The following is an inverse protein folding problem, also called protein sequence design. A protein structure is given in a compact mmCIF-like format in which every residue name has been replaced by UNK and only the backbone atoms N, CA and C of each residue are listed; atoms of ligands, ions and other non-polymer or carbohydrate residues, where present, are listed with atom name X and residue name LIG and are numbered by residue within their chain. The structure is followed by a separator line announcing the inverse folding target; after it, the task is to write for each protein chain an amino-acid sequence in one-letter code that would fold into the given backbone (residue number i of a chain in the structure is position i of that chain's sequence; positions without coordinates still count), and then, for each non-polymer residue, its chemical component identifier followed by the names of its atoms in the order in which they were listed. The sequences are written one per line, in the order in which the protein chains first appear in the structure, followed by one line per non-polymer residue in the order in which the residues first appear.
data_IF_796865561926
#
_entry.id   IF_796865561926
#
_cell.length_a   1.000
_cell.length_b   1.000
_cell.length_c   1.000
_cell.angle_alpha   90.00
_cell.angle_beta   90.00
_cell.angle_gamma   90.00
#
_symmetry.space_group_name_H-M   'P 1'
#
loop_
_entity.id
_entity.type
_entity.pdbx_description
1 polymer ?
#
# COMPACT_ATOMS: atom_id res chain seq x y z
N UNK A 1 25.78 -4.81 -13.10
CA UNK A 1 24.91 -3.21 -13.00
C UNK A 1 23.76 -3.13 -12.65
N UNK A 2 23.28 -3.11 -14.09
CA UNK A 2 21.79 -3.23 -14.31
C UNK A 2 20.96 -3.81 -13.22
N UNK A 3 21.37 -5.19 -12.99
CA UNK A 3 20.95 -6.29 -11.86
C UNK A 3 20.22 -5.00 -10.36
N UNK A 4 21.50 -4.92 -9.75
CA UNK A 4 21.79 -4.10 -8.82
C UNK A 4 20.69 -2.70 -8.89
N UNK A 5 20.80 -1.80 -10.09
CA UNK A 5 20.23 -1.00 -10.07
C UNK A 5 18.30 -1.21 -10.05
N UNK A 6 17.95 -2.26 -10.73
CA UNK A 6 16.75 -2.72 -10.81
C UNK A 6 16.46 -3.28 -9.08
N UNK A 7 17.36 -3.97 -8.82
CA UNK A 7 17.16 -3.75 -7.38
C UNK A 7 16.94 -3.37 -5.95
N UNK A 8 17.63 -2.05 -6.70
CA UNK A 8 17.79 -0.50 -5.27
C UNK A 8 16.34 -0.01 -6.10
N UNK A 9 16.24 0.30 -7.05
CA UNK A 9 14.48 0.80 -7.57
C UNK A 9 13.71 -0.11 -7.43
N UNK A 10 13.39 -0.84 -7.07
CA UNK A 10 12.86 -2.33 -6.47
C UNK A 10 11.30 -2.17 -7.36
N UNK A 11 11.34 -2.43 -9.05
CA UNK A 11 9.83 -2.17 -9.46
C UNK A 11 8.64 -3.23 -9.06
N UNK A 12 9.63 -4.69 -8.44
CA UNK A 12 8.32 -5.60 -8.19
C UNK A 12 7.55 -4.87 -6.51
N UNK A 13 8.26 -3.60 -6.61
CA UNK A 13 6.91 -3.53 -5.51
C UNK A 13 6.04 -1.99 -5.94
N UNK A 14 5.97 -1.94 -7.05
CA UNK A 14 5.12 -0.95 -8.11
C UNK A 14 3.73 -2.02 -7.87
N UNK A 15 3.17 -2.96 -7.49
CA UNK A 15 2.43 -3.92 -7.24
C UNK A 15 1.81 -3.12 -6.68
N UNK A 16 2.29 -2.05 -5.27
CA UNK A 16 1.45 -1.62 -4.45
C UNK A 16 1.02 -0.24 -4.86
N UNK A 17 1.50 -0.06 -6.05
CA UNK A 17 0.46 1.44 -6.74
C UNK A 17 -0.75 1.10 -7.46
N UNK A 18 -0.93 -0.16 -7.93
CA UNK A 18 -1.93 -0.25 -8.22
C UNK A 18 -3.47 -0.27 -7.47
N UNK A 19 -2.97 0.30 -6.12
CA UNK A 19 -4.06 0.93 -5.57
C UNK A 19 -4.47 2.70 -6.23
N UNK A 20 -3.83 3.12 -6.72
CA UNK A 20 -3.82 4.22 -8.27
C UNK A 20 -5.51 4.02 -9.04
N UNK A 21 -5.69 2.41 -9.21
CA UNK A 21 -6.23 2.28 -10.28
C UNK A 21 -7.81 1.92 -9.23
N UNK A 22 -7.79 1.67 -7.97
CA UNK A 22 -9.12 1.40 -7.22
C UNK A 22 -10.31 2.44 -7.30
N UNK A 23 -10.00 3.50 -7.69
CA UNK A 23 -11.12 4.66 -7.49
C UNK A 23 -11.48 4.26 -9.39
N UNK A 24 -10.73 4.38 -10.04
CA UNK A 24 -11.65 3.75 -11.45
C UNK A 24 -12.41 2.27 -11.15
N UNK A 25 -11.88 1.30 -10.73
CA UNK A 25 -12.76 0.51 -10.30
C UNK A 25 -13.90 0.73 -9.88
N UNK A 26 -14.21 1.06 -8.46
CA UNK A 26 -15.33 1.54 -7.84
C UNK A 26 -16.11 2.72 -8.14
N UNK A 27 -15.22 3.14 -9.21
CA UNK A 27 -16.03 4.78 -9.43
C UNK A 27 -16.71 4.17 -10.92
N UNK A 28 -16.49 3.20 -11.60
CA UNK A 28 -17.49 2.16 -12.97
C UNK A 28 -16.84 2.74 -14.30
N UNK A 29 -16.03 3.25 -13.76
CA UNK A 29 -15.24 3.94 -15.24
C UNK A 29 -13.93 2.92 -15.96
N UNK A 30 -13.95 1.75 -15.73
CA UNK A 30 -12.79 0.41 -15.93
C UNK A 30 -12.80 0.62 -17.62
N UNK A 31 -14.13 1.11 -17.67
CA UNK A 31 -14.03 0.71 -19.66
C UNK A 31 -13.74 2.06 -20.40
N UNK A 32 -13.49 3.01 -19.56
CA UNK A 32 -13.25 4.51 -20.10
C UNK A 32 -12.52 4.65 -20.50
N UNK A 33 -11.75 4.86 -21.98
CA UNK A 33 -10.22 4.73 -22.47
C UNK A 33 -9.39 6.26 -21.44
N UNK A 34 -10.01 7.44 -21.50
CA UNK A 34 -9.43 8.58 -21.09
C UNK A 34 -8.85 8.21 -19.82
N UNK A 35 -9.82 7.64 -18.68
CA UNK A 35 -9.78 7.53 -17.32
C UNK A 35 -8.40 6.46 -17.56
N UNK A 36 -8.52 5.49 -18.20
CA UNK A 36 -7.38 4.46 -17.99
C UNK A 36 -6.09 5.08 -18.53
N UNK A 37 -5.86 6.10 -19.70
CA UNK A 37 -4.47 6.61 -20.13
C UNK A 37 -4.43 7.79 -18.59
N UNK A 38 -5.16 8.31 -18.27
CA UNK A 38 -4.45 9.74 -17.00
C UNK A 38 -4.30 8.79 -15.62
N UNK A 39 -5.17 7.49 -14.96
CA UNK A 39 -4.68 6.40 -14.53
C UNK A 39 -3.57 5.73 -14.19
N UNK A 40 -3.07 5.67 -15.72
CA UNK A 40 -1.60 4.91 -16.07
C UNK A 40 -0.67 5.54 -16.10
N UNK A 41 -0.79 6.87 -16.79
CA UNK A 41 0.32 8.19 -16.02
C UNK A 41 0.56 8.11 -14.65
N UNK A 42 -0.50 8.74 -14.12
CA UNK A 42 -0.87 8.74 -12.27
C UNK A 42 0.10 7.40 -11.95
N UNK A 43 -0.51 6.53 -12.41
CA UNK A 43 0.61 4.67 -11.97
C UNK A 43 1.86 4.31 -12.53
N UNK A 44 2.38 5.00 -13.35
CA UNK A 44 3.84 5.45 -13.95
C UNK A 44 4.76 6.54 -12.82
N UNK A 45 4.07 7.63 -12.92
CA UNK A 45 4.40 8.93 -12.04
C UNK A 45 4.80 8.87 -10.77
N UNK A 46 3.52 7.90 -9.97
CA UNK A 46 3.46 7.49 -8.57
C UNK A 46 4.92 6.70 -8.18
N UNK A 47 4.80 5.25 -9.12
CA UNK A 47 6.19 4.48 -9.43
C UNK A 47 7.01 4.39 -9.31
N UNK A 48 8.15 5.75 -10.32
CA UNK A 48 9.18 6.64 -10.22
C UNK A 48 9.34 7.20 -9.10
N UNK A 49 8.57 7.53 -8.40
CA UNK A 49 8.50 8.65 -7.20
C UNK A 49 8.67 7.53 -5.96
N UNK A 50 8.29 6.39 -5.79
CA UNK A 50 8.24 5.66 -4.68
C UNK A 50 9.46 4.88 -4.72
N UNK A 51 10.12 4.51 -6.60
CA UNK A 51 11.64 3.96 -6.78
C UNK A 51 12.31 5.28 -6.03
N UNK A 52 12.82 6.44 -5.98
CA UNK A 52 13.47 7.20 -5.57
C UNK A 52 13.55 7.10 -4.21
N UNK A 53 12.24 7.09 -3.47
CA UNK A 53 12.51 6.75 -2.02
C UNK A 53 12.93 5.48 -1.52
N UNK A 54 12.96 4.56 -2.27
CA UNK A 54 13.37 3.42 -1.88
C UNK A 54 15.31 3.44 -1.92
N UNK A 55 15.31 4.16 -3.20
CA UNK A 55 17.21 4.42 -2.86
C UNK A 55 17.22 5.30 -2.11
N UNK A 56 16.38 6.41 -1.12
CA UNK A 56 16.93 7.05 -0.31
C UNK A 56 16.53 6.55 1.04
N UNK A 57 15.53 5.50 1.23
CA UNK A 57 15.85 4.63 2.17
C UNK A 57 17.06 3.74 2.31
N UNK A 58 17.29 3.46 1.09
CA UNK A 58 18.63 2.11 1.29
C UNK A 58 20.04 3.23 2.06
N UNK A 59 20.00 4.57 1.24
CA UNK A 59 21.29 5.35 1.37
C UNK A 59 21.31 5.96 3.16
N UNK A 60 19.93 5.73 3.72
CA UNK A 60 20.04 6.44 5.12
C UNK A 60 20.20 5.00 6.35
N UNK A 61 19.68 4.04 5.69
CA UNK A 61 19.54 2.61 6.21
C UNK A 61 20.72 1.90 5.90
N UNK A 62 22.04 2.33 5.67
CA UNK A 62 23.06 1.54 5.18
C UNK A 62 24.35 1.05 6.50
N UNK A 63 24.17 1.31 7.07
CA UNK A 63 25.02 1.01 8.39
C UNK A 63 24.19 0.25 9.19
N UNK A 64 23.18 0.37 9.18
CA UNK A 64 21.98 -0.48 10.02
C UNK A 64 21.95 -1.95 8.90
N UNK A 65 21.91 -1.90 8.03
CA UNK A 65 21.77 -2.84 6.59
C UNK A 65 23.00 -3.62 6.37
N UNK A 66 23.94 -3.10 7.03
CA UNK A 66 25.12 -3.65 6.91
C UNK A 66 25.27 -4.90 7.95
N UNK A 67 24.49 -4.28 9.13
CA UNK A 67 24.26 -5.51 10.49
C UNK A 67 23.50 -6.73 10.24
N UNK A 68 22.54 -6.25 9.36
CA UNK A 68 21.45 -6.93 9.55
C UNK A 68 22.06 -8.08 8.38
N UNK A 69 21.23 -9.93 8.85
CA UNK A 69 21.97 -11.02 8.06
C UNK A 69 21.01 -11.14 6.62
N UNK A 70 20.17 -10.44 6.37
CA UNK A 70 19.51 -10.35 5.32
C UNK A 70 19.75 -9.43 4.39
N UNK A 71 19.25 -7.62 5.05
CA UNK A 71 19.70 -6.54 4.50
C UNK A 71 21.13 -6.00 4.24
N UNK A 72 22.15 -6.97 4.14
CA UNK A 72 23.19 -6.60 3.96
C UNK A 72 23.68 -6.94 2.41
N UNK A 73 22.98 -7.86 1.59
CA UNK A 73 22.99 -8.02 0.26
C UNK A 73 22.04 -6.71 0.07
N UNK A 74 21.51 -5.51 -0.19
CA UNK A 74 21.40 -4.40 -0.72
C UNK A 74 22.02 -3.99 -1.28
N UNK A 75 22.08 -3.74 -2.49
CA UNK A 75 22.81 -2.76 -3.61
C UNK A 75 23.92 -2.04 -2.72
N UNK A 76 23.46 -1.00 -1.54
CA UNK A 76 24.00 0.06 -0.83
C UNK A 76 24.84 -0.57 -0.16
N UNK A 77 24.40 -1.21 0.73
CA UNK A 77 25.07 -2.01 2.05
C UNK A 77 26.10 -2.80 1.71
N UNK A 78 26.26 -3.78 0.94
CA UNK A 78 27.01 -4.84 0.45
C UNK A 78 28.24 -4.21 -0.58
N UNK A 79 28.20 -2.60 -1.16
CA UNK A 79 28.78 -2.21 -1.64
C UNK A 79 28.76 -2.31 -3.03
N UNK A 80 27.96 -3.16 -3.68
CA UNK A 80 27.76 -3.42 -5.22
C UNK A 80 27.13 -2.04 -6.03
N UNK A 81 26.72 -1.21 -5.24
CA UNK A 81 26.26 0.53 -5.65
C UNK A 81 27.00 1.47 -4.53
N UNK A 82 27.73 2.28 -4.98
CA UNK A 82 28.19 3.34 -4.42
C UNK A 82 26.95 4.75 -3.79
N UNK A 83 26.93 5.22 -2.49
CA UNK A 83 26.29 6.20 -2.56
C UNK A 83 26.01 7.07 -3.09
N UNK A 84 27.02 7.34 -3.81
CA UNK A 84 26.77 8.65 -4.48
C UNK A 84 26.00 8.22 -5.94
N UNK A 85 26.07 6.67 -6.42
CA UNK A 85 25.29 6.28 -7.46
C UNK A 85 23.83 6.46 -6.98
N UNK A 86 23.63 5.78 -5.76
CA UNK A 86 22.35 5.76 -5.10
C UNK A 86 21.46 7.24 -5.10
N UNK A 87 22.71 8.45 -4.50
CA UNK A 87 21.50 9.41 -4.87
C UNK A 87 21.59 10.20 -6.39
N UNK A 88 21.75 9.65 -6.90
CA UNK A 88 21.79 9.91 -8.80
C UNK A 88 20.47 9.34 -9.25
N UNK A 89 20.55 7.95 -8.54
CA UNK A 89 19.33 6.94 -8.72
C UNK A 89 18.20 7.68 -8.35
N UNK A 90 18.30 8.22 -7.14
CA UNK A 90 17.33 9.05 -6.53
C UNK A 90 16.60 9.88 -7.13
N UNK A 91 17.53 10.95 -8.03
CA UNK A 91 17.28 12.38 -8.21
C UNK A 91 16.77 11.52 -9.82
N UNK A 92 16.85 11.06 -10.89
CA UNK A 92 16.81 10.18 -11.85
C UNK A 92 15.22 9.92 -11.73
N UNK A 93 14.63 9.13 -10.81
CA UNK A 93 13.50 8.34 -10.71
C UNK A 93 12.56 8.94 -10.05
N UNK A 94 13.30 10.34 -9.14
CA UNK A 94 11.99 11.49 -8.79
C UNK A 94 11.77 12.41 -10.30
N UNK A 95 13.02 13.06 -10.41
CA UNK A 95 12.74 14.10 -11.77
C UNK A 95 11.63 12.80 -13.05
N UNK A 96 11.94 11.70 -13.08
CA UNK A 96 11.12 10.39 -14.15
C UNK A 96 9.61 10.71 -13.65
N UNK A 97 9.48 10.85 -12.39
CA UNK A 97 8.47 10.60 -11.97
C UNK A 97 7.38 12.00 -11.94
N UNK A 98 7.93 13.01 -11.66
CA UNK A 98 7.17 14.51 -12.17
C UNK A 98 7.24 14.71 -13.56
N UNK A 99 8.00 14.28 -14.67
CA UNK A 99 8.11 14.27 -16.07
C UNK A 99 7.06 13.82 -16.07
N UNK A 100 6.56 12.41 -16.38
CA UNK A 100 5.47 11.81 -16.53
C UNK A 100 3.96 12.32 -15.81
N UNK A 101 4.12 13.14 -14.07
CA UNK A 101 3.08 13.83 -14.13
C UNK A 101 2.65 15.11 -15.02
N UNK A 102 3.56 15.49 -15.13
CA UNK A 102 3.53 16.72 -16.29
C UNK A 102 2.93 16.06 -17.51
N UNK A 103 2.48 15.19 -17.46
CA UNK A 103 2.12 14.99 -19.17
C UNK A 103 0.45 14.41 -19.31
N UNK A 104 -0.06 15.08 -17.64
CA UNK A 104 -1.02 14.76 -17.68
C UNK A 104 -1.94 16.26 -17.74
N UNK A 105 -3.19 16.30 -18.34
CA UNK A 105 -4.09 17.62 -18.38
C UNK A 105 -3.74 18.55 -17.43
N UNK A 106 -3.64 19.74 -17.63
CA UNK A 106 -3.70 20.82 -16.91
C UNK A 106 -4.72 21.09 -15.40
N UNK A 107 -5.90 20.41 -15.78
CA UNK A 107 -6.78 19.94 -14.98
C UNK A 107 -6.66 19.28 -13.62
N UNK A 108 -5.94 18.05 -14.36
CA UNK A 108 -5.72 16.94 -12.71
C UNK A 108 -4.64 16.94 -12.35
N UNK A 109 -3.41 17.46 -13.40
CA UNK A 109 -2.15 17.90 -13.16
C UNK A 109 -1.58 18.15 -11.84
N UNK A 110 -2.45 19.69 -11.51
CA UNK A 110 -2.19 19.91 -9.84
C UNK A 110 -2.67 19.35 -8.96
N UNK A 111 -3.50 18.49 -8.82
CA UNK A 111 -4.52 18.30 -7.59
C UNK A 111 -3.22 16.52 -7.58
N UNK A 112 -2.81 16.16 -9.16
CA UNK A 112 -2.09 14.66 -8.64
C UNK A 112 -0.42 14.75 -8.51
N UNK A 113 -0.26 15.79 -8.55
CA UNK A 113 1.43 16.29 -8.72
C UNK A 113 1.38 16.74 -6.76
N UNK A 114 0.34 17.85 -6.15
CA UNK A 114 0.00 17.83 -4.83
C UNK A 114 0.53 16.44 -4.20
N UNK A 115 -0.79 15.80 -4.49
CA UNK A 115 -0.53 14.50 -3.75
C UNK A 115 0.78 13.60 -4.06
N UNK A 116 1.30 13.71 -5.35
CA UNK A 116 2.67 12.90 -5.35
C UNK A 116 3.74 13.83 -4.76
N UNK A 117 3.86 15.13 -4.76
CA UNK A 117 5.16 15.72 -3.40
C UNK A 117 4.90 15.46 -2.41
N UNK A 118 3.27 15.82 -1.84
CA UNK A 118 3.39 15.20 -0.96
C UNK A 118 3.51 13.95 -0.40
N UNK A 119 3.17 12.68 -0.50
CA UNK A 119 3.85 11.40 -0.87
C UNK A 119 5.02 11.49 -0.20
N UNK A 120 6.15 11.99 -1.48
CA UNK A 120 7.68 12.46 -1.30
C UNK A 120 8.21 12.74 0.17
N UNK A 121 7.38 14.00 0.56
CA UNK A 121 8.36 14.70 1.94
C UNK A 121 7.60 13.70 2.60
N UNK A 122 6.59 13.22 2.70
CA UNK A 122 6.20 12.19 4.22
C UNK A 122 6.97 11.12 4.38
N UNK A 123 7.31 10.52 2.93
CA UNK A 123 7.59 9.18 2.97
C UNK A 123 9.62 9.56 3.58
N UNK A 124 9.97 10.71 2.90
CA UNK A 124 11.38 11.10 3.17
C UNK A 124 11.73 11.55 4.91
N UNK A 125 10.95 12.17 5.39
CA UNK A 125 10.85 12.39 6.55
C UNK A 125 10.60 10.85 7.10
N UNK A 126 9.55 10.56 7.07
CA UNK A 126 9.40 8.84 7.56
C UNK A 126 10.90 7.45 7.18
N UNK A 127 11.46 7.88 6.47
CA UNK A 127 13.01 7.24 6.07
C UNK A 127 13.84 7.72 7.01
N UNK A 128 13.48 9.16 8.01
CA UNK A 128 14.59 9.80 8.17
C UNK A 128 14.43 9.48 10.05
N UNK A 129 13.28 9.49 10.37
CA UNK A 129 13.14 9.80 11.59
C UNK A 129 11.43 9.07 11.86
N UNK A 130 10.87 9.46 11.26
CA UNK A 130 8.97 8.74 11.80
C UNK A 130 8.83 7.18 11.89
N UNK A 131 9.77 6.91 11.09
CA UNK A 131 9.45 5.46 11.65
C UNK A 131 10.35 4.74 12.47
N UNK A 132 10.62 5.10 13.28
CA UNK A 132 11.03 4.75 14.94
C UNK A 132 10.49 4.64 15.96
N UNK A 133 8.91 5.82 15.83
CA UNK A 133 8.15 5.81 16.80
C UNK A 133 6.56 4.64 16.17
N UNK A 134 6.71 4.21 17.33
CA UNK A 134 5.42 2.98 17.51
C UNK A 134 3.92 3.47 16.75
N UNK A 135 3.04 2.90 16.15
CA UNK A 135 2.06 3.40 16.01
C UNK A 135 1.72 4.21 14.54
N UNK A 136 3.09 5.41 14.59
CA UNK A 136 3.38 6.29 14.08
C UNK A 136 3.65 5.67 12.31
N UNK A 137 4.57 5.02 12.86
CA UNK A 137 5.11 4.08 11.69
C UNK A 137 4.30 3.54 10.41
N UNK A 138 3.23 2.35 11.62
CA UNK A 138 2.33 2.17 10.55
C UNK A 138 1.30 2.38 9.97
N UNK A 139 0.93 4.29 10.87
CA UNK A 139 -0.19 5.17 10.62
C UNK A 139 0.13 6.07 9.02
N UNK A 140 1.95 6.22 8.90
CA UNK A 140 2.22 6.98 8.20
C UNK A 140 2.06 5.86 6.61
N UNK A 141 2.54 4.59 6.76
CA UNK A 141 2.62 3.29 5.80
C UNK A 141 1.47 3.15 5.32
N UNK A 142 -0.11 3.20 5.64
CA UNK A 142 -1.27 3.37 5.63
C UNK A 142 -1.90 4.46 4.76
N UNK A 143 -1.32 5.63 5.82
CA UNK A 143 -1.87 6.57 4.74
C UNK A 143 -1.09 7.02 3.27
N UNK A 144 0.07 6.30 3.20
CA UNK A 144 0.74 6.35 2.05
C UNK A 144 -0.24 5.50 0.49
N UNK A 145 -1.10 4.44 1.58
CA UNK A 145 -1.88 3.91 0.63
C UNK A 145 -3.20 4.87 0.38
N UNK A 146 -3.61 5.45 1.18
CA UNK A 146 -4.75 6.51 1.26
C UNK A 146 -4.20 7.47 -0.05
N UNK A 147 -3.38 7.82 -0.15
CA UNK A 147 -2.54 9.12 -1.02
C UNK A 147 -2.23 8.31 -2.56
N UNK A 148 -2.61 6.86 -2.62
CA UNK A 148 -2.34 6.10 -4.22
C UNK A 148 -3.94 6.28 -4.18
N UNK A 149 -4.73 6.28 -3.05
CA UNK A 149 -6.16 6.42 -3.73
C UNK A 149 -6.86 7.84 -4.32
N UNK A 150 -6.08 9.05 -3.60
CA UNK A 150 -6.30 10.22 -3.60
C UNK A 150 -5.71 10.70 -4.89
N UNK A 151 -4.57 10.01 -5.21
CA UNK A 151 -4.34 10.32 -6.88
C UNK A 151 -4.94 9.56 -8.12
N UNK A 152 -5.02 8.64 -7.60
CA UNK A 152 -6.43 7.75 -9.13
C UNK A 152 -7.72 8.28 -8.74
N UNK A 153 -8.41 8.89 -7.60
CA UNK A 153 -9.66 9.68 -7.76
C UNK A 153 -9.38 10.87 -8.68
N UNK A 154 -7.98 11.87 -8.37
CA UNK A 154 -7.79 13.00 -8.93
C UNK A 154 -7.80 13.01 -10.56
N UNK A 155 -7.10 11.81 -10.68
CA UNK A 155 -6.08 11.38 -11.94
C UNK A 155 -7.89 10.96 -12.81
N UNK A 156 -9.24 10.26 -12.47
CA UNK A 156 -10.41 9.86 -12.81
C UNK A 156 -11.35 11.21 -12.97
N UNK A 157 -10.93 12.17 -12.35
CA UNK A 157 -11.75 13.41 -11.21
C UNK A 157 -13.19 12.38 -11.00
N UNK A 158 -13.05 11.52 -9.95
CA UNK A 158 -14.14 10.76 -9.26
C UNK A 158 -13.86 11.71 -8.07
N UNK A 159 -15.34 11.87 -7.20
CA UNK A 159 -15.50 12.25 -6.57
C UNK A 159 -15.02 11.10 -5.52
N UNK A 160 -14.30 10.73 -4.84
CA UNK A 160 -14.25 9.40 -3.43
C UNK A 160 -15.19 9.66 -1.93
N UNK A 161 -15.87 8.61 -1.98
CA UNK A 161 -16.33 8.21 -0.83
C UNK A 161 -15.61 8.64 0.79
N UNK A 162 -16.00 8.98 1.32
CA UNK A 162 -15.49 9.20 2.98
C UNK A 162 -15.21 7.82 3.33
N UNK A 163 -16.13 7.18 2.81
CA UNK A 163 -15.60 5.15 3.34
C UNK A 163 -14.48 4.71 2.86
N UNK A 164 -14.14 4.89 1.41
CA UNK A 164 -13.15 4.07 0.39
C UNK A 164 -11.76 4.47 0.82
N UNK A 165 -11.72 5.84 1.26
CA UNK A 165 -10.72 6.43 2.29
C UNK A 165 -10.13 5.43 3.58
N UNK A 166 -11.76 5.89 4.75
CA UNK A 166 -11.10 5.15 5.52
C UNK A 166 -10.83 3.89 5.69
N UNK A 167 -11.24 2.87 4.73
CA UNK A 167 -11.83 1.62 4.87
C UNK A 167 -9.89 1.24 4.55
N UNK A 168 -9.70 2.50 3.28
CA UNK A 168 -8.35 1.89 2.60
C UNK A 168 -7.24 2.07 3.63
N UNK A 169 -7.34 3.48 4.70
CA UNK A 169 -6.52 3.40 5.67
C UNK A 169 -6.32 2.31 6.79
N UNK A 170 -7.62 1.56 7.43
CA UNK A 170 -7.94 0.76 7.99
C UNK A 170 -7.77 -0.66 7.63
N UNK A 171 -7.55 -0.79 6.53
CA UNK A 171 -7.20 -2.05 5.77
C UNK A 171 -5.53 -2.56 5.82
N UNK A 172 -5.25 -1.00 5.25
CA UNK A 172 -3.58 -1.44 4.98
C UNK A 172 -2.75 -0.98 6.58
N UNK A 173 -3.67 -0.29 7.62
CA UNK A 173 -3.20 -0.57 8.92
C UNK A 173 -3.02 -1.72 9.56
N UNK A 174 -4.55 -2.35 9.43
CA UNK A 174 -4.43 -3.81 9.39
C UNK A 174 -3.30 -4.36 9.12
N UNK A 175 -3.00 -4.76 7.55
CA UNK A 175 -1.63 -5.45 7.06
C UNK A 175 -0.69 -5.18 7.36
N UNK A 176 -0.51 -3.66 8.06
CA UNK A 176 0.73 -3.31 8.71
C UNK A 176 1.28 -3.68 10.14
N UNK A 177 0.15 -3.64 11.09
CA UNK A 177 -0.07 -4.05 12.39
C UNK A 177 0.17 -5.90 12.04
N UNK A 178 -0.15 -6.44 11.03
CA UNK A 178 0.18 -7.97 10.52
C UNK A 178 1.51 -7.99 10.78
N UNK A 179 2.07 -7.39 9.98
CA UNK A 179 3.57 -7.64 9.81
C UNK A 179 4.73 -7.02 10.72
N UNK A 180 3.81 -6.30 11.60
CA UNK A 180 4.61 -5.76 13.27
C UNK A 180 4.71 -6.91 14.01
N UNK A 181 3.37 -8.18 14.04
CA UNK A 181 3.34 -8.86 14.58
C UNK A 181 4.50 -10.36 14.36
N UNK A 182 5.02 -10.00 13.01
CA UNK A 182 6.03 -10.81 12.50
C UNK A 182 7.50 -10.35 13.20
N UNK A 183 7.52 -9.10 13.38
CA UNK A 183 8.90 -8.76 13.89
C UNK A 183 8.96 -8.69 15.52
N UNK A 184 7.91 -8.34 16.04
CA UNK A 184 7.71 -9.02 17.65
C UNK A 184 7.93 -10.83 17.75
N UNK A 185 7.17 -11.02 17.09
CA UNK A 185 7.87 -12.78 16.91
C UNK A 185 9.64 -13.45 16.72
N UNK A 186 9.69 -12.85 16.05
CA UNK A 186 11.19 -12.73 15.92
C UNK A 186 11.90 -12.04 17.04
N UNK A 187 11.23 -10.84 17.32
CA UNK A 187 12.40 -10.42 18.88
C UNK A 187 12.29 -11.19 20.14
N UNK A 188 11.41 -11.93 20.15
CA UNK A 188 10.95 -13.12 21.14
C UNK A 188 11.82 -13.87 20.41
N UNK A 189 12.50 -14.58 19.77
CA UNK A 189 12.78 -15.70 19.19
C UNK A 189 14.41 -15.41 19.13
N UNK A 190 15.24 -14.50 18.72
CA UNK A 190 16.29 -14.20 18.57
C UNK A 190 17.06 -13.24 20.04
N UNK A 191 15.72 -12.57 20.94
CA UNK A 191 16.12 -11.58 21.50
C UNK A 191 16.51 -10.42 20.88
N UNK A 192 16.48 -10.14 19.74
CA UNK A 192 16.87 -8.29 19.15
C UNK A 192 15.74 -8.43 17.96
N UNK A 193 15.42 -6.46 18.46
CA UNK A 193 14.62 -6.38 17.67
C UNK A 193 15.13 -5.53 16.69
N UNK A 194 14.44 -6.12 15.29
CA UNK A 194 14.40 -6.01 13.96
C UNK A 194 14.28 -4.58 13.45
N UNK A 195 13.89 -3.54 14.06
CA UNK A 195 13.31 -2.29 14.43
C UNK A 195 13.87 -1.68 16.17
N UNK A 196 13.87 -0.70 15.78
CA UNK A 196 14.04 0.50 16.88
C UNK A 196 12.94 0.73 17.90
N UNK A 197 11.70 0.61 17.02
CA UNK A 197 10.18 0.57 17.68
C UNK A 197 9.61 -0.50 18.07
N UNK A 198 10.51 -2.54 17.52
CA UNK A 198 9.38 -3.25 17.94
C UNK A 198 9.67 -3.06 19.66
N UNK A 199 10.70 -2.73 20.24
CA UNK A 199 10.07 -2.80 21.40
C UNK A 199 9.07 -2.40 22.45
N UNK A 200 8.39 -1.58 21.73
CA UNK A 200 7.30 -0.84 21.88
C UNK A 200 5.84 -1.31 21.79
N UNK A 201 6.11 -2.84 21.12
CA UNK A 201 4.67 -3.59 20.72
C UNK A 201 5.29 -4.67 21.40
N UNK A 202 4.07 -5.39 21.46
CA UNK A 202 3.70 -7.31 21.80
C UNK A 202 2.92 -7.77 21.61
N UNK A 203 2.52 -8.75 21.17
CA UNK A 203 1.34 -9.64 21.04
C UNK A 203 0.28 -9.56 20.85
N UNK A 204 0.23 -9.16 22.49
CA UNK A 204 -1.16 -8.78 23.06
C UNK A 204 -1.69 -7.31 22.23
N UNK A 205 -0.88 -6.71 22.42
CA UNK A 205 -1.10 -5.19 21.66
C UNK A 205 -1.62 -5.26 19.90
N UNK A 206 -0.63 -6.16 19.65
CA UNK A 206 -0.82 -6.26 18.14
C UNK A 206 -2.19 -7.06 17.46
N UNK A 207 -2.46 -7.88 18.93
CA UNK A 207 -3.57 -8.47 18.33
C UNK A 207 -4.80 -8.09 18.27
N UNK A 208 -4.81 -7.30 19.51
CA UNK A 208 -5.75 -5.90 19.85
C UNK A 208 -6.52 -5.44 18.44
N UNK A 209 -4.93 -4.80 17.90
CA UNK A 209 -5.01 -3.92 16.88
C UNK A 209 -5.39 -4.32 15.62
N UNK A 210 -4.80 -5.62 15.40
CA UNK A 210 -5.25 -6.16 14.26
C UNK A 210 -6.41 -6.47 14.47
N UNK A 211 -7.42 -7.18 15.49
CA UNK A 211 -8.64 -7.20 15.58
C UNK A 211 -9.63 -5.62 15.29
N UNK A 212 -9.07 -4.73 16.19
CA UNK A 212 -9.79 -3.39 15.92
C UNK A 212 -10.13 -2.75 14.56
N UNK A 213 -8.85 -2.92 13.85
CA UNK A 213 -8.59 -2.36 12.35
C UNK A 213 -9.56 -3.33 11.62
N UNK A 214 -9.45 -4.72 11.64
CA UNK A 214 -10.39 -5.60 10.65
C UNK A 214 -11.62 -5.02 10.37
N UNK A 215 -12.20 -5.13 12.32
CA UNK A 215 -13.10 -5.12 12.50
C UNK A 215 -14.44 -3.91 11.96
N UNK A 216 -13.35 -2.72 12.09
CA UNK A 216 -14.09 -1.54 11.81
C UNK A 216 -14.13 -1.45 9.99
N UNK A 217 -12.73 -1.68 9.63
CA UNK A 217 -13.02 -2.22 8.14
C UNK A 217 -13.73 -2.80 7.61
N UNK A 218 -14.32 -4.06 8.06
CA UNK A 218 -15.33 -4.52 8.07
C UNK A 218 -17.06 -3.65 7.99
N UNK A 219 -16.82 -2.81 9.10
CA UNK A 219 -18.18 -1.86 9.40
C UNK A 219 -17.77 -0.79 7.87
N UNK A 220 -16.88 -0.27 8.19
CA UNK A 220 -16.42 1.02 6.97
C UNK A 220 -17.13 0.13 5.45
N UNK A 221 -16.91 -1.13 5.23
CA UNK A 221 -16.98 -1.68 3.61
C UNK A 221 -18.88 -1.81 3.64
N UNK A 222 -19.00 -2.00 4.55
CA UNK A 222 -21.02 -2.19 4.67
C UNK A 222 -21.45 -0.69 4.70
N UNK A 223 -20.74 0.01 5.21
CA UNK A 223 -21.11 1.11 4.97
C UNK A 223 -21.31 1.99 3.89
N UNK A 224 -20.31 1.74 3.12
CA UNK A 224 -19.88 2.04 2.09
C UNK A 224 -20.71 1.92 0.52
N UNK A 225 -20.83 0.19 1.02
CA UNK A 225 -22.03 -0.24 0.07
C UNK A 225 -23.46 0.32 0.34
N UNK A 226 -23.68 0.62 1.51
CA UNK A 226 -25.33 1.26 1.61
C UNK A 226 -25.62 2.92 1.71
N UNK A 227 -24.06 3.47 1.31
CA UNK A 227 -24.31 4.13 1.02
C UNK A 227 -25.37 5.09 0.14
N UNK A 228 -26.17 6.10 0.01
CA UNK A 228 -26.97 6.63 -0.74
C UNK A 228 -26.38 6.47 -2.37
N UNK A 229 -25.02 7.39 -2.53
CA UNK A 229 -23.91 7.77 -3.10
C UNK A 229 -23.96 6.67 -4.30
N UNK A 230 -23.55 5.63 -3.31
CA UNK A 230 -23.20 4.58 -3.79
C UNK A 230 -24.41 3.20 -4.76
N UNK A 231 -25.53 2.93 -3.64
CA UNK A 231 -26.89 2.32 -4.37
C UNK A 231 -27.16 3.49 -5.59
N UNK A 232 -26.84 4.95 -5.45
CA UNK A 232 -27.45 5.84 -6.75
C UNK A 232 -26.70 5.57 -7.83
N UNK A 233 -25.51 5.77 -7.42
CA UNK A 233 -24.65 5.06 -8.98
C UNK A 233 -24.76 3.86 -9.34
N UNK A 234 -25.07 2.51 -8.69
CA UNK A 234 -24.80 1.18 -9.56
C UNK A 234 -26.39 0.92 -9.73
N UNK A 235 -27.17 1.72 -9.12
CA UNK A 235 -28.63 1.40 -9.42
C UNK A 235 -29.15 -0.04 -8.34
N UNK A 236 -28.15 -0.74 -7.50
CA UNK A 236 -28.15 -1.61 -6.80
C UNK A 236 -28.15 -1.49 -5.37
N UNK A 237 -28.95 -2.06 -4.52
CA UNK A 237 -29.34 -1.92 -3.26
C UNK A 237 -28.62 -2.83 -2.40
N UNK A 238 -28.11 -4.29 -3.41
CA UNK A 238 -27.64 -5.77 -2.47
C UNK A 238 -26.02 -5.70 -2.37
N UNK A 239 -25.37 -4.62 -2.97
CA UNK A 239 -24.07 -4.48 -2.61
C UNK A 239 -22.90 -4.80 -1.31
N UNK A 240 -23.84 -4.85 -0.67
CA UNK A 240 -23.63 -5.21 1.28
C UNK A 240 -23.60 -6.75 0.81
N UNK A 241 -24.16 -7.04 -0.12
CA UNK A 241 -24.09 -8.67 0.48
C UNK A 241 -22.74 -9.13 -0.03
N UNK A 242 -21.71 -8.39 -0.64
CA UNK A 242 -20.65 -8.93 -0.58
C UNK A 242 -19.71 -9.09 0.26
N UNK A 243 -20.28 -8.37 1.75
CA UNK A 243 -19.50 -8.25 2.85
C UNK A 243 -19.67 -9.64 3.71
N UNK A 244 -19.59 -10.49 3.09
CA UNK A 244 -19.05 -11.96 3.41
C UNK A 244 -17.92 -12.32 2.70
N UNK A 245 -17.61 -12.06 1.62
CA UNK A 245 -16.10 -12.35 0.89
C UNK A 245 -15.04 -11.54 1.88
N UNK A 246 -15.61 -10.23 2.15
CA UNK A 246 -14.45 -9.36 3.16
C UNK A 246 -14.21 -9.92 4.39
N UNK A 247 -15.56 -10.08 5.19
CA UNK A 247 -15.12 -10.84 6.95
C UNK A 247 -14.45 -12.54 6.41
N UNK A 248 -14.83 -13.20 5.41
CA UNK A 248 -14.32 -14.46 5.19
C UNK A 248 -12.77 -14.19 4.62
N UNK A 249 -12.19 -13.19 3.88
CA UNK A 249 -10.91 -12.73 3.61
C UNK A 249 -9.87 -12.32 4.85
N UNK A 250 -10.55 -11.36 5.61
CA UNK A 250 -10.25 -10.92 6.90
C UNK A 250 -10.02 -12.35 7.67
N UNK A 251 -11.26 -12.89 7.99
CA UNK A 251 -10.91 -14.05 9.43
C UNK A 251 -9.59 -14.61 8.67
N UNK A 252 -9.48 -15.41 7.46
CA UNK A 252 -8.51 -15.95 6.82
C UNK A 252 -7.23 -15.38 7.08
N UNK A 253 -6.93 -14.58 7.04
CA UNK A 253 -6.01 -13.11 7.10
C UNK A 253 -5.54 -13.36 8.41
N UNK A 254 -6.59 -13.14 9.17
CA UNK A 254 -6.29 -13.52 10.72
C UNK A 254 -5.35 -14.90 11.29
N UNK A 255 -6.44 -15.62 10.51
CA UNK A 255 -5.78 -17.23 11.20
C UNK A 255 -4.12 -17.52 10.60
N UNK A 256 -4.09 -16.88 9.33
CA UNK A 256 -2.89 -17.33 9.07
C UNK A 256 -1.86 -16.44 9.64
N UNK A 257 -2.04 -15.62 10.02
CA UNK A 257 -1.33 -14.02 11.05
C UNK A 257 -0.95 -14.75 12.51
N UNK A 258 -1.92 -14.83 13.14
CA UNK A 258 -1.96 -15.61 14.34
C UNK A 258 -2.01 -16.95 14.91
N UNK A 259 -2.20 -17.54 13.85
CA UNK A 259 -2.03 -19.65 14.18
C UNK A 259 -1.41 -19.81 13.39
N UNK A 260 -1.30 -19.42 12.12
CA UNK A 260 -0.04 -20.41 11.51
C UNK A 260 1.06 -19.41 11.85
N UNK A 261 1.24 -18.39 12.25
CA UNK A 261 2.38 -17.23 12.58
C UNK A 261 3.31 -16.84 11.40
N UNK A 262 2.97 -16.74 10.57
CA UNK A 262 3.00 -16.05 8.93
C UNK A 262 2.83 -15.09 8.41
N UNK A 263 2.89 -13.98 9.17
CA UNK A 263 2.72 -12.46 9.27
C UNK A 263 3.52 -11.58 8.41
N UNK A 264 4.62 -12.02 7.78
CA UNK A 264 5.67 -11.15 7.37
C UNK A 264 5.61 -10.63 6.07
N UNK A 265 5.13 -10.63 4.83
CA UNK A 265 4.90 -10.65 4.22
C UNK A 265 3.38 -9.93 3.57
N UNK A 266 2.49 -9.59 3.54
CA UNK A 266 0.98 -9.38 3.67
C UNK A 266 0.73 -9.69 1.94
N UNK A 267 1.33 -9.04 0.65
CA UNK A 267 0.95 -9.04 -0.50
C UNK A 267 1.56 -11.22 -0.64
N UNK A 268 2.73 -11.51 -0.08
CA UNK A 268 3.12 -12.84 -0.46
C UNK A 268 1.77 -13.69 -0.03
N UNK A 269 1.28 -13.47 1.36
CA UNK A 269 0.54 -14.23 2.17
C UNK A 269 -0.78 -14.48 0.81
N UNK A 270 -0.99 -13.25 0.66
CA UNK A 270 -2.47 -13.37 -0.48
C UNK A 270 -1.95 -13.99 -1.76
N UNK A 271 -0.32 -14.14 -2.39
CA UNK A 271 -0.32 -15.27 -3.14
C UNK A 271 -0.01 -16.31 -3.22
N UNK A 272 0.21 -16.70 -2.07
CA UNK A 272 0.43 -17.98 -1.88
C UNK A 272 -0.71 -18.79 -0.66
N UNK A 273 -1.62 -18.00 -0.54
CA UNK A 273 -2.91 -18.82 0.09
C UNK A 273 -3.85 -18.83 -0.85
N UNK A 274 -4.59 -20.15 -1.72
CA UNK A 274 -5.18 -20.47 -2.52
C UNK A 274 -6.58 -20.02 -1.85
N UNK A 275 -7.05 -20.21 -0.25
CA UNK A 275 -8.05 -20.04 -0.38
C UNK A 275 -8.45 -18.49 -0.56
N UNK A 276 -7.78 -17.67 -0.06
CA UNK A 276 -7.82 -15.88 -0.18
C UNK A 276 -8.07 -15.87 -1.25
N UNK A 277 -6.84 -16.26 -1.95
CA UNK A 277 -7.16 -15.96 -3.66
C UNK A 277 -8.27 -16.46 -4.54
N UNK A 278 -8.94 -17.27 -3.60
CA UNK A 278 -10.14 -17.83 -4.44
C UNK A 278 -11.51 -16.84 -3.28
N UNK A 279 -11.32 -16.35 -2.65
CA UNK A 279 -12.27 -15.47 -2.32
C UNK A 279 -12.24 -13.94 -2.91
N UNK A 280 -10.87 -13.71 -2.87
CA UNK A 280 -10.43 -12.49 -3.02
C UNK A 280 -11.57 -12.15 -4.91
N UNK A 281 -10.61 -13.49 -5.83
CA UNK A 281 -11.53 -13.96 -7.23
C UNK A 281 -13.17 -13.87 -6.97
N UNK A 282 -13.77 -14.40 -6.28
CA UNK A 282 -15.09 -14.43 -6.01
C UNK A 282 -15.95 -13.08 -6.01
N UNK A 283 -15.18 -12.32 -4.96
CA UNK A 283 -15.15 -11.27 -4.50
C UNK A 283 -15.64 -10.17 -5.53
N UNK A 284 -14.08 -10.23 -6.31
CA UNK A 284 -13.90 -9.16 -7.82
C UNK A 284 -14.92 -9.51 -8.56
N UNK A 285 -15.21 -11.05 -9.15
CA UNK A 285 -16.87 -11.20 -10.09
C UNK A 285 -17.60 -11.07 -9.22
N UNK A 286 -17.96 -11.36 -8.18
CA UNK A 286 -19.73 -11.06 -7.97
C UNK A 286 -19.83 -9.42 -7.95
N UNK A 287 -18.69 -8.64 -7.18
CA UNK A 287 -19.09 -6.88 -7.17
C UNK A 287 -18.95 -6.92 -9.09
N UNK A 288 -18.55 -7.10 -9.57
CA UNK A 288 -18.23 -6.69 -11.17
C UNK A 288 -19.59 -7.21 -11.75
N UNK A 289 -20.26 -8.22 -11.85
CA UNK A 289 -21.46 -8.47 -11.99
C UNK A 289 -22.69 -7.56 -11.36
N UNK A 290 -22.30 -7.02 -9.96
CA UNK A 290 -23.55 -6.23 -9.73
C UNK A 290 -23.27 -4.76 -10.35
N UNK A 291 -22.36 -4.50 -10.52
CA UNK A 291 -21.81 -3.08 -11.03
C UNK A 291 -21.98 -2.80 -12.79
N UNK A 292 -21.71 -4.08 -13.34
CA UNK A 292 -21.65 -4.05 -15.03
C UNK A 292 -22.77 -4.84 -15.68
N UNK A 293 -23.44 -5.50 -15.19
CA UNK A 293 -24.16 -6.65 -15.48
C UNK A 293 -26.04 -6.55 -14.80
N UNK A 294 -25.85 -6.20 -13.97
CA UNK A 294 -27.28 -6.22 -12.88
C UNK A 294 -27.46 -4.40 -12.75
#
# INVERSE_FOLDING_TARGET
MIKNILRLTRPKQWIKNFFVFIPMFFGGELFNNNSIELVTLTFFAYSFVASSIYCYNDIVDVDADRNHPVKCHRPIASGALSIRMGYTLMIAMFVLGIGVALLLPPEVMSNVMAVIVFYYVLNLAYCSKLKQYAILDVCIVAFGFVLRILAGGFACELPLSNWIVIMTFLLTLFMSFAKRRDDVLRMNETGEAPRKNTVRYNLTFINQAITITASVTLVCYIMYCVSPEVVERFQTPYLYLTFVFVLIGLLRYIQIAVVDQKSGDPTKIILRDHFSQIIVVAWLLTFLLMIYVI
#
